data_IF_923065591932
#
_entry.id   IF_923065591932
#
_cell.length_a   1.000
_cell.length_b   1.000
_cell.length_c   1.000
_cell.angle_alpha   90.00
_cell.angle_beta   90.00
_cell.angle_gamma   90.00
#
_symmetry.space_group_name_H-M   'P 1'
#
loop_
_entity.id
_entity.type
_entity.pdbx_description
1 polymer ?
#
# COMPACT_ATOMS: atom_id res chain seq x y z
N UNK A 1 14.76 2.49 22.86
CA UNK A 1 16.03 1.82 21.30
C UNK A 1 16.11 2.81 19.96
N UNK A 2 16.95 3.08 19.91
CA UNK A 2 17.64 3.59 18.48
C UNK A 2 17.08 2.70 17.55
N UNK A 3 16.12 3.04 16.51
CA UNK A 3 15.79 2.67 15.20
C UNK A 3 15.89 3.57 13.86
N UNK A 4 16.81 2.77 12.71
CA UNK A 4 16.76 3.45 11.70
C UNK A 4 15.79 2.57 10.77
N UNK A 5 15.31 3.31 10.04
CA UNK A 5 14.72 2.52 8.77
C UNK A 5 15.47 3.20 7.83
N UNK A 6 15.69 1.99 6.98
CA UNK A 6 15.98 2.11 5.28
C UNK A 6 15.05 2.53 4.29
N UNK A 7 15.20 3.23 3.63
CA UNK A 7 13.90 3.43 1.89
C UNK A 7 14.50 3.68 1.10
N UNK A 8 14.42 3.43 -0.11
CA UNK A 8 14.96 3.83 -0.96
C UNK A 8 14.69 5.55 -1.19
N UNK A 9 13.11 6.15 -1.56
CA UNK A 9 12.50 7.30 -1.08
C UNK A 9 11.23 7.27 -0.82
N UNK A 10 10.94 8.71 -0.18
CA UNK A 10 9.62 8.81 0.58
C UNK A 10 8.75 9.69 0.21
N UNK A 11 8.84 9.73 -1.63
CA UNK A 11 7.64 10.37 -2.54
C UNK A 11 6.51 9.90 -1.97
N UNK A 12 5.53 10.35 -2.83
CA UNK A 12 4.41 9.91 -2.87
C UNK A 12 3.78 9.16 -3.33
N UNK A 13 3.00 8.48 -1.97
CA UNK A 13 2.94 6.73 -2.19
C UNK A 13 2.40 6.26 -0.79
N UNK A 14 1.54 4.78 -1.17
CA UNK A 14 1.21 4.44 0.25
C UNK A 14 2.80 3.59 0.94
N UNK A 15 4.02 3.51 0.15
CA UNK A 15 4.65 2.90 0.51
C UNK A 15 5.42 3.70 2.29
N UNK A 16 5.49 4.37 1.33
CA UNK A 16 6.36 5.96 2.33
C UNK A 16 4.91 6.23 3.00
N UNK A 17 3.53 6.65 3.16
CA UNK A 17 2.84 6.83 3.93
C UNK A 17 2.70 5.55 4.68
N UNK A 18 2.89 4.78 4.82
CA UNK A 18 2.64 3.45 5.74
C UNK A 18 4.29 3.74 6.97
N UNK A 19 5.42 4.00 6.10
CA UNK A 19 6.78 4.24 6.75
C UNK A 19 6.28 5.27 7.54
N UNK A 20 5.73 6.26 7.48
CA UNK A 20 5.48 7.44 7.71
C UNK A 20 4.56 7.39 9.24
N UNK A 21 3.55 6.97 8.66
CA UNK A 21 2.66 6.41 10.09
C UNK A 21 3.66 5.66 11.21
N UNK A 22 4.31 4.44 10.96
CA UNK A 22 5.23 3.61 11.82
C UNK A 22 6.37 4.13 12.53
N UNK A 23 7.08 5.06 11.62
CA UNK A 23 8.44 5.93 12.21
C UNK A 23 7.38 7.14 13.60
N UNK A 24 6.31 7.71 13.21
CA UNK A 24 5.71 9.04 14.41
C UNK A 24 5.36 7.78 15.24
N UNK A 25 4.84 6.87 15.04
CA UNK A 25 3.85 5.93 16.51
C UNK A 25 5.02 5.54 17.43
N UNK A 26 6.01 4.86 16.33
CA UNK A 26 7.40 4.19 17.41
C UNK A 26 8.05 5.48 18.11
N UNK A 27 8.06 6.89 17.82
CA UNK A 27 8.71 7.96 18.03
C UNK A 27 7.98 8.47 19.56
N UNK A 28 6.64 8.33 19.20
CA UNK A 28 5.58 8.78 20.04
C UNK A 28 5.69 7.84 21.62
N UNK A 29 5.72 6.24 20.68
CA UNK A 29 6.20 5.67 22.14
C UNK A 29 7.93 5.70 22.81
N UNK A 30 8.61 6.50 22.56
CA UNK A 30 9.78 6.98 23.16
C UNK A 30 11.43 6.27 22.59
N UNK A 31 10.78 5.82 21.51
CA UNK A 31 11.89 5.11 20.82
C UNK A 31 12.41 6.50 19.96
N UNK A 32 14.10 6.27 19.86
CA UNK A 32 14.61 7.24 19.10
C UNK A 32 15.19 6.84 17.66
N UNK A 33 13.60 7.54 16.31
CA UNK A 33 13.88 7.23 15.19
C UNK A 33 14.45 8.26 14.56
N UNK A 34 15.29 7.10 13.45
CA UNK A 34 15.71 7.61 11.75
C UNK A 34 14.77 7.12 11.05
N UNK A 35 15.02 7.83 9.50
CA UNK A 35 14.44 7.48 8.59
C UNK A 35 15.70 8.03 7.54
N UNK A 36 16.14 6.77 6.80
CA UNK A 36 17.18 7.31 5.96
C UNK A 36 17.13 7.14 4.45
N UNK A 37 16.60 8.13 3.77
CA UNK A 37 16.32 7.85 2.24
C UNK A 37 17.38 7.58 1.37
N UNK A 38 18.33 6.75 1.39
CA UNK A 38 19.16 6.49 0.57
C UNK A 38 19.12 6.93 -1.20
N UNK A 39 17.82 7.27 -2.18
CA UNK A 39 18.08 7.97 -3.05
C UNK A 39 17.70 8.93 -3.14
N UNK A 40 17.85 9.57 -2.22
CA UNK A 40 17.49 11.28 -1.91
C UNK A 40 16.21 11.63 -2.05
N UNK A 41 15.72 12.72 -2.36
CA UNK A 41 14.31 13.12 -2.30
C UNK A 41 13.65 14.25 -1.37
N UNK A 42 12.95 14.92 -1.12
CA UNK A 42 11.95 15.50 -0.38
C UNK A 42 11.09 14.79 0.28
N UNK A 43 10.97 14.31 1.56
CA UNK A 43 9.51 13.95 2.55
C UNK A 43 8.34 14.78 1.74
N UNK A 44 7.10 13.65 1.11
CA UNK A 44 6.42 14.17 1.13
C UNK A 44 5.33 13.73 1.99
N UNK A 45 5.58 13.12 3.14
CA UNK A 45 4.70 12.96 4.19
C UNK A 45 4.83 13.62 5.58
N UNK A 46 4.04 13.74 6.30
CA UNK A 46 3.82 14.42 7.67
C UNK A 46 4.51 13.56 8.44
N UNK A 47 5.55 13.88 9.14
CA UNK A 47 6.39 13.14 10.05
C UNK A 47 6.36 14.11 11.40
N UNK A 48 6.53 13.25 12.66
CA UNK A 48 6.56 13.89 13.94
C UNK A 48 7.96 14.85 13.98
N UNK A 49 8.34 15.98 14.54
CA UNK A 49 9.27 16.51 14.84
C UNK A 49 10.38 15.59 15.20
N UNK A 50 10.12 14.69 16.07
CA UNK A 50 10.58 13.56 16.75
C UNK A 50 11.67 12.47 16.18
N UNK A 51 11.03 12.90 14.82
CA UNK A 51 11.53 11.46 13.78
C UNK A 51 12.91 12.29 13.02
N UNK A 52 13.88 11.66 13.11
CA UNK A 52 14.88 12.16 12.62
C UNK A 52 14.97 11.66 10.60
N UNK A 53 14.70 12.64 9.65
CA UNK A 53 14.90 12.17 7.88
C UNK A 53 16.01 13.06 7.84
N UNK A 54 16.65 12.09 6.66
CA UNK A 54 17.76 11.72 5.90
C UNK A 54 17.47 11.78 5.19
N UNK A 55 18.21 12.77 4.10
CA UNK A 55 17.78 12.51 2.76
C UNK A 55 19.47 12.60 2.27
N UNK A 56 19.83 11.29 1.16
CA UNK A 56 20.98 11.54 0.59
C UNK A 56 21.20 11.96 -0.88
N UNK A 57 21.75 12.67 -1.17
CA UNK A 57 22.09 13.15 -2.68
C UNK A 57 21.52 11.87 -3.98
N UNK A 58 20.99 12.30 -4.94
CA UNK A 58 20.19 11.78 -5.81
C UNK A 58 21.46 10.45 -6.34
N UNK A 59 20.90 9.58 -6.50
CA UNK A 59 22.19 8.44 -7.46
C UNK A 59 22.19 8.69 -8.98
N UNK A 60 22.91 8.71 -9.68
CA UNK A 60 23.12 8.99 -10.83
C UNK A 60 21.88 7.09 -11.77
N UNK A 61 21.67 7.25 -12.32
CA UNK A 61 20.24 6.73 -13.27
C UNK A 61 20.83 5.50 -13.23
N UNK A 62 21.68 4.57 -13.22
CA UNK A 62 21.82 3.08 -13.07
C UNK A 62 22.07 2.35 -12.53
N UNK A 63 20.61 1.39 -12.65
CA UNK A 63 20.66 0.72 -11.25
C UNK A 63 21.66 -0.18 -10.67
N UNK A 64 22.90 -1.03 -11.40
CA UNK A 64 24.01 -1.18 -11.30
C UNK A 64 25.16 -0.07 -10.22
N UNK A 65 24.67 1.07 -10.90
CA UNK A 65 25.34 1.96 -9.55
C UNK A 65 24.90 2.40 -8.50
N UNK A 66 23.08 2.02 -8.55
CA UNK A 66 22.65 2.20 -7.53
C UNK A 66 23.37 0.93 -6.19
N UNK A 67 23.05 -0.47 -7.00
CA UNK A 67 23.67 -1.52 -5.88
C UNK A 67 25.12 -1.23 -5.49
N UNK A 68 25.70 -0.85 -6.04
CA UNK A 68 27.16 -0.25 -5.26
C UNK A 68 27.43 1.04 -4.51
N UNK A 69 26.81 1.73 -4.81
CA UNK A 69 26.69 2.82 -4.54
C UNK A 69 25.89 2.98 -2.78
N UNK A 70 24.61 2.36 -2.75
CA UNK A 70 23.83 2.24 -1.46
C UNK A 70 24.22 1.32 -0.40
N UNK A 71 25.04 0.80 -0.64
CA UNK A 71 25.82 -0.29 0.50
C UNK A 71 26.61 0.45 1.34
N UNK A 72 27.57 1.05 0.89
CA UNK A 72 28.74 1.78 1.71
C UNK A 72 27.79 3.29 2.51
N UNK A 73 27.05 3.68 1.60
CA UNK A 73 26.61 4.93 2.08
C UNK A 73 25.39 4.32 3.46
N UNK A 74 24.33 3.80 3.48
CA UNK A 74 24.03 2.97 4.49
C UNK A 74 25.10 2.52 5.40
N UNK A 75 25.64 1.41 5.43
CA UNK A 75 26.88 1.43 6.08
C UNK A 75 27.31 2.69 7.08
N UNK A 76 27.96 4.04 5.94
CA UNK A 76 28.48 5.12 6.78
C UNK A 76 27.44 5.54 7.82
N UNK A 77 25.71 5.56 7.56
CA UNK A 77 25.46 6.25 8.55
C UNK A 77 24.64 5.14 9.25
N UNK A 78 24.64 4.46 9.62
CA UNK A 78 24.49 2.88 10.15
C UNK A 78 26.15 3.34 11.46
N UNK A 79 26.94 3.50 11.28
CA UNK A 79 28.16 3.88 11.91
C UNK A 79 28.01 5.00 12.53
N UNK A 80 27.31 5.85 11.87
CA UNK A 80 27.34 7.41 12.37
C UNK A 80 25.80 7.19 13.47
N UNK A 81 25.14 6.67 13.24
CA UNK A 81 23.59 6.84 14.04
C UNK A 81 23.79 5.63 15.30
N UNK A 82 24.59 4.94 14.91
CA UNK A 82 24.63 3.58 15.42
C UNK A 82 23.79 2.94 16.27
N UNK A 83 22.43 2.30 15.31
CA UNK A 83 21.03 2.23 15.73
C UNK A 83 21.74 0.40 16.68
N UNK A 84 20.34 0.02 17.52
CA UNK A 84 20.34 -1.12 17.65
C UNK A 84 19.21 -1.64 16.75
N UNK A 85 18.33 -1.42 16.65
CA UNK A 85 17.89 -2.09 14.89
C UNK A 85 17.75 -1.02 13.99
N UNK A 86 18.06 -1.75 12.56
CA UNK A 86 18.18 -1.08 11.15
C UNK A 86 16.98 -1.97 10.22
N UNK A 87 15.56 -1.28 10.41
CA UNK A 87 14.54 -1.65 9.60
C UNK A 87 14.35 -1.09 8.04
N UNK A 88 14.74 -2.05 6.88
CA UNK A 88 14.71 -2.32 5.60
C UNK A 88 13.06 -2.14 5.52
N UNK A 89 12.94 -1.34 4.52
CA UNK A 89 11.55 -1.19 3.85
C UNK A 89 11.37 -1.06 2.67
N UNK A 90 11.09 -2.47 2.00
CA UNK A 90 11.52 -3.47 0.51
C UNK A 90 12.08 -3.80 0.36
N UNK A 91 11.95 -4.54 -0.57
CA UNK A 91 13.06 -5.71 -0.80
C UNK A 91 14.47 -5.34 -1.28
N UNK A 92 14.71 -4.33 -1.91
CA UNK A 92 16.14 -3.77 -2.28
C UNK A 92 16.80 -3.21 -1.08
N UNK A 93 15.70 -2.36 -0.36
CA UNK A 93 16.28 -1.71 0.77
C UNK A 93 16.79 -2.90 2.02
N UNK A 94 15.88 -4.04 1.45
CA UNK A 94 16.62 -5.72 2.63
C UNK A 94 17.64 -5.84 2.58
N UNK A 95 18.12 -6.12 1.01
CA UNK A 95 19.76 -6.12 0.70
C UNK A 95 20.11 -5.64 1.14
N UNK A 96 20.09 -4.29 0.91
CA UNK A 96 21.02 -3.39 0.85
C UNK A 96 22.09 -3.12 2.61
N UNK A 97 20.75 -3.27 3.32
CA UNK A 97 20.62 -2.89 4.90
C UNK A 97 21.45 -4.14 5.64
N UNK A 98 20.97 -5.24 5.22
CA UNK A 98 22.21 -6.81 5.58
C UNK A 98 23.28 -6.82 5.12
N UNK A 99 23.58 -6.58 3.86
CA UNK A 99 24.91 -6.26 3.36
C UNK A 99 25.84 -4.98 4.52
N UNK A 100 25.40 -3.80 4.44
CA UNK A 100 25.74 -2.75 5.24
C UNK A 100 26.01 -2.80 6.44
N UNK A 101 25.27 -3.88 7.49
CA UNK A 101 24.95 -4.36 8.64
C UNK A 101 25.97 -5.14 8.61
N UNK A 102 26.83 -6.03 7.92
CA UNK A 102 27.90 -7.25 8.12
C UNK A 102 29.09 -6.86 9.16
N UNK A 103 29.39 -7.11 10.18
CA UNK A 103 30.60 -7.30 11.35
C UNK A 103 29.56 -5.55 11.93
N UNK A 104 29.27 -5.42 12.35
CA UNK A 104 28.28 -4.16 12.71
C UNK A 104 26.89 -4.97 13.80
N UNK A 105 27.27 -4.80 15.27
CA UNK A 105 26.67 -5.43 16.46
C UNK A 105 25.00 -4.45 16.19
N UNK A 106 24.20 -4.76 14.86
CA UNK A 106 23.37 -3.80 14.47
C UNK A 106 22.20 -5.29 14.21
N UNK A 107 21.20 -5.28 14.74
CA UNK A 107 20.14 -6.28 14.64
C UNK A 107 19.27 -5.71 12.88
N UNK A 108 19.28 -6.69 12.01
CA UNK A 108 18.39 -6.29 11.01
C UNK A 108 17.22 -6.98 10.84
N UNK A 109 16.39 -6.07 10.40
CA UNK A 109 14.82 -6.38 10.47
C UNK A 109 14.48 -5.86 8.81
N UNK A 110 13.86 -7.17 8.41
CA UNK A 110 13.35 -7.06 6.64
C UNK A 110 11.68 -6.74 6.78
N UNK A 111 10.94 -5.51 6.65
CA UNK A 111 9.51 -5.27 6.14
C UNK A 111 9.55 -5.68 4.15
N UNK A 112 8.76 -6.20 4.01
CA UNK A 112 8.07 -6.37 3.10
C UNK A 112 6.89 -5.59 2.59
N UNK A 113 6.64 -4.47 1.56
CA UNK A 113 5.25 -3.85 1.49
C UNK A 113 5.00 -4.14 0.32
N UNK A 114 5.19 -5.29 -0.64
CA UNK A 114 4.88 -5.97 -2.05
C UNK A 114 4.51 -6.71 -2.28
N UNK A 115 4.23 -7.21 -3.36
CA UNK A 115 4.25 -8.51 -3.56
C UNK A 115 5.71 -9.00 -4.30
N UNK A 116 6.43 -10.15 -3.61
CA UNK A 116 7.30 -10.78 -4.51
C UNK A 116 7.18 -11.83 -5.24
N UNK A 117 6.04 -12.01 -5.43
CA UNK A 117 5.95 -13.50 -6.48
C UNK A 117 5.97 -12.27 -7.81
N UNK A 118 5.71 -11.44 -7.77
CA UNK A 118 5.39 -10.85 -9.25
C UNK A 118 6.37 -10.47 -9.94
N UNK A 119 7.79 -9.91 -9.10
CA UNK A 119 9.15 -10.15 -9.68
C UNK A 119 10.30 -10.97 -10.12
N UNK A 120 10.20 -10.30 -11.62
CA UNK A 120 10.54 -11.31 -12.50
C UNK A 120 12.11 -10.88 -12.96
N UNK A 121 12.87 -9.99 -12.13
CA UNK A 121 14.20 -9.61 -12.29
C UNK A 121 15.15 -10.50 -11.35
N UNK A 122 15.86 -10.97 -12.35
CA UNK A 122 17.21 -10.90 -11.57
C UNK A 122 18.19 -11.35 -10.39
N UNK A 123 17.87 -9.43 -10.79
CA UNK A 123 18.90 -8.64 -9.72
C UNK A 123 17.94 -8.79 -8.49
N UNK A 124 16.15 -8.42 -8.81
CA UNK A 124 15.55 -8.40 -7.28
C UNK A 124 15.17 -9.95 -6.50
N UNK A 125 15.52 -10.86 -7.40
CA UNK A 125 15.30 -12.22 -6.98
C UNK A 125 16.66 -12.64 -5.89
N UNK A 126 17.70 -11.98 -6.45
CA UNK A 126 19.27 -11.61 -5.63
C UNK A 126 18.66 -11.28 -4.31
N UNK A 127 18.08 -9.96 -4.88
CA UNK A 127 17.56 -9.06 -3.17
C UNK A 127 16.90 -9.88 -2.56
N UNK A 128 16.14 -10.71 -2.89
CA UNK A 128 15.15 -11.39 -1.85
C UNK A 128 15.83 -12.58 -1.33
N UNK A 129 16.95 -12.81 -1.93
CA UNK A 129 17.61 -14.07 -1.27
C UNK A 129 18.60 -13.94 -0.17
N UNK A 130 18.68 -12.54 -0.30
CA UNK A 130 20.30 -11.55 0.84
C UNK A 130 19.02 -10.97 1.82
N UNK A 131 17.85 -10.62 1.63
CA UNK A 131 17.01 -10.39 2.67
C UNK A 131 16.50 -11.88 3.42
N UNK A 132 16.77 -13.06 3.15
CA UNK A 132 16.56 -13.91 4.08
C UNK A 132 17.85 -13.69 5.29
N UNK A 133 18.85 -13.51 5.47
CA UNK A 133 19.52 -12.96 6.58
C UNK A 133 19.37 -12.15 7.24
N UNK A 134 18.35 -11.21 7.34
CA UNK A 134 17.92 -10.36 8.13
C UNK A 134 17.87 -11.30 9.55
N UNK A 135 17.97 -10.14 10.88
CA UNK A 135 17.94 -10.95 12.09
C UNK A 135 16.40 -11.39 12.30
N UNK A 136 15.33 -10.68 11.61
CA UNK A 136 13.88 -11.02 11.65
C UNK A 136 13.37 -9.91 10.34
N UNK A 137 11.99 -10.57 10.61
CA UNK A 137 11.08 -10.26 9.30
C UNK A 137 9.78 -9.70 9.94
N UNK A 138 9.48 -8.54 9.40
CA UNK A 138 7.53 -7.73 9.24
C UNK A 138 6.99 -8.16 7.99
N UNK A 139 6.24 -8.34 7.58
CA UNK A 139 5.61 -8.77 6.46
C UNK A 139 4.14 -8.61 6.78
N UNK A 140 3.54 -8.00 5.89
CA UNK A 140 1.81 -8.07 5.33
C UNK A 140 0.79 -8.70 5.52
N UNK A 141 1.45 -9.63 4.98
CA UNK A 141 0.05 -11.09 4.81
C UNK A 141 1.46 -12.40 5.24
N UNK A 142 0.33 -13.45 5.47
CA UNK A 142 1.01 -14.50 5.72
C UNK A 142 1.49 -15.21 4.32
N UNK A 143 0.74 -14.78 3.11
CA UNK A 143 1.90 -15.60 2.02
C UNK A 143 2.82 -14.61 1.45
N UNK A 144 3.47 -13.48 1.68
CA UNK A 144 4.67 -12.94 2.14
C UNK A 144 5.47 -13.42 3.01
N UNK A 145 4.90 -13.93 3.99
CA UNK A 145 5.89 -14.31 4.99
C UNK A 145 6.40 -16.14 4.80
N UNK A 146 5.49 -16.52 4.04
CA UNK A 146 6.00 -17.97 3.34
C UNK A 146 6.92 -17.55 2.06
N UNK A 147 7.18 -16.41 1.60
CA UNK A 147 7.83 -16.56 0.65
C UNK A 147 9.49 -16.62 1.23
N UNK A 148 9.14 -15.72 2.10
CA UNK A 148 10.63 -15.97 2.60
C UNK A 148 11.15 -16.77 4.16
N UNK A 149 11.13 -17.62 3.23
CA UNK A 149 11.24 -19.05 4.13
C UNK A 149 11.83 -19.11 5.29
N UNK A 150 13.31 -18.79 4.99
CA UNK A 150 14.09 -18.71 6.08
C UNK A 150 14.15 -17.55 7.08
N UNK A 151 13.39 -16.47 6.87
CA UNK A 151 12.21 -15.68 7.87
C UNK A 151 11.41 -16.19 8.73
N UNK A 152 10.58 -17.37 8.11
CA UNK A 152 8.96 -17.73 8.22
C UNK A 152 9.11 -17.51 10.12
N UNK A 153 10.65 -18.58 10.66
CA UNK A 153 10.49 -18.46 12.30
C UNK A 153 10.64 -17.25 12.95
N UNK A 154 11.16 -16.34 12.19
CA UNK A 154 11.44 -15.19 13.16
C UNK A 154 11.16 -14.03 12.58
N UNK A 155 9.92 -14.51 12.06
CA UNK A 155 9.24 -13.36 11.75
C UNK A 155 7.24 -13.17 12.31
N UNK A 156 7.06 -11.80 12.34
CA UNK A 156 5.87 -11.81 12.32
C UNK A 156 4.54 -11.17 11.22
N UNK A 157 3.45 -11.45 11.38
CA UNK A 157 2.43 -10.71 10.37
C UNK A 157 2.24 -9.47 11.19
N UNK A 158 2.26 -7.92 10.47
CA UNK A 158 1.83 -7.09 11.15
C UNK A 158 1.13 -6.29 9.69
N UNK A 159 -0.12 -6.09 9.66
CA UNK A 159 -0.88 -5.76 8.26
C UNK A 159 -0.13 -3.86 8.64
N UNK A 160 -0.95 -3.30 7.85
CA UNK A 160 -1.28 -2.15 7.18
C UNK A 160 -2.21 -1.45 8.94
N UNK A 161 -2.01 -0.33 9.30
CA UNK A 161 -2.51 0.04 9.87
C UNK A 161 -3.14 1.18 9.23
N UNK A 162 -4.91 1.58 9.14
CA UNK A 162 -5.39 2.65 8.45
C UNK A 162 -5.11 4.05 9.08
N UNK A 163 -5.33 4.79 8.15
CA UNK A 163 -4.61 6.24 8.75
C UNK A 163 -6.35 6.92 9.35
N UNK A 164 -5.94 7.20 10.80
CA UNK A 164 -7.35 7.61 11.40
C UNK A 164 -7.64 8.98 11.18
N UNK A 165 -7.07 9.78 10.10
CA UNK A 165 -7.38 11.06 9.49
C UNK A 165 -8.44 10.94 8.70
N UNK A 166 -8.58 9.57 8.11
CA UNK A 166 -9.62 9.07 7.05
C UNK A 166 -10.53 8.92 7.90
N UNK A 167 -11.87 9.50 7.88
CA UNK A 167 -13.09 9.17 8.49
C UNK A 167 -13.78 9.30 9.35
N UNK A 168 -13.26 10.68 10.08
CA UNK A 168 -14.24 11.40 10.90
C UNK A 168 -15.20 12.49 10.41
N UNK A 169 -15.98 12.12 9.21
CA UNK A 169 -16.62 12.32 8.41
C UNK A 169 -18.17 11.64 8.58
N UNK A 170 -18.81 12.75 8.93
CA UNK A 170 -20.63 11.92 9.03
C UNK A 170 -20.97 10.84 7.60
N UNK A 171 -21.20 9.81 7.87
CA UNK A 171 -21.44 8.63 6.79
C UNK A 171 -22.98 8.78 5.84
N UNK A 172 -22.20 9.73 4.82
CA UNK A 172 -23.61 9.91 3.74
C UNK A 172 -24.51 8.41 3.44
N UNK A 173 -26.01 8.52 3.69
CA UNK A 173 -26.60 7.08 3.52
C UNK A 173 -26.39 7.16 2.09
N UNK A 174 -26.75 5.96 2.02
CA UNK A 174 -25.87 5.39 0.74
C UNK A 174 -26.85 5.70 -1.12
N UNK A 175 -28.00 6.25 -0.54
CA UNK A 175 -28.86 6.54 -1.60
C UNK A 175 -29.00 7.84 -2.20
N UNK A 176 -28.50 8.87 -1.35
CA UNK A 176 -27.74 10.36 -1.19
C UNK A 176 -26.65 10.63 -2.20
N UNK A 177 -26.09 9.20 -2.31
CA UNK A 177 -25.09 9.59 -2.40
C UNK A 177 -24.85 9.57 -4.22
N UNK A 178 -23.51 9.60 -4.95
CA UNK A 178 -23.64 10.37 -6.42
C UNK A 178 -23.70 8.96 -6.39
N UNK A 179 -24.35 9.08 -8.09
CA UNK A 179 -23.72 7.84 -8.88
C UNK A 179 -22.45 8.05 -9.64
N UNK A 180 -21.67 8.03 -8.92
CA UNK A 180 -20.08 7.84 -9.10
C UNK A 180 -19.16 6.13 -8.69
N UNK A 181 -18.70 5.84 -9.37
CA UNK A 181 -17.28 5.14 -9.17
C UNK A 181 -15.80 5.33 -9.33
N UNK A 182 -15.55 5.28 -8.39
CA UNK A 182 -14.54 5.57 -8.10
C UNK A 182 -13.00 4.56 -8.32
N UNK A 183 -12.22 4.91 -8.45
CA UNK A 183 -10.66 4.40 -9.14
C UNK A 183 -9.68 4.94 -8.86
N UNK A 184 -8.96 5.12 -7.47
CA UNK A 184 -7.99 5.38 -6.59
C UNK A 184 -6.19 4.35 -6.95
N UNK A 185 -5.52 4.82 -7.73
CA UNK A 185 -4.20 4.41 -8.43
C UNK A 185 -3.72 5.14 -9.04
N UNK A 186 -2.27 4.88 -9.39
CA UNK A 186 -1.16 5.43 -9.59
C UNK A 186 -1.57 4.52 -11.06
N UNK A 187 -1.85 5.78 -12.41
CA UNK A 187 -2.06 4.81 -13.51
C UNK A 187 -0.99 4.26 -14.41
N UNK A 188 -1.09 2.81 -14.08
CA UNK A 188 0.31 1.69 -14.45
C UNK A 188 -0.52 0.79 -14.91
N UNK A 189 -0.76 0.88 -15.70
CA UNK A 189 -2.14 -0.56 -16.26
C UNK A 189 -1.29 -1.84 -16.40
N UNK A 190 0.18 -2.06 -16.30
CA UNK A 190 0.58 -3.55 -16.19
C UNK A 190 0.46 -4.03 -14.52
N UNK A 191 -0.06 -2.97 -13.78
CA UNK A 191 -0.63 -3.57 -12.01
C UNK A 191 -1.72 -2.84 -12.06
N UNK A 192 -2.22 -2.19 -12.04
CA UNK A 192 -3.37 -1.23 -11.46
C UNK A 192 -4.37 -1.87 -12.67
N UNK A 193 -4.29 -2.54 -13.26
CA UNK A 193 -4.92 -2.46 -14.85
C UNK A 193 -6.33 -1.72 -14.79
N UNK A 194 -6.04 -0.44 -14.90
CA UNK A 194 -6.75 0.69 -15.82
C UNK A 194 -8.23 0.38 -16.89
N UNK A 195 -7.21 -0.82 -18.04
CA UNK A 195 -7.51 -1.06 -19.03
C UNK A 195 -9.24 -2.17 -18.55
N UNK A 196 -9.08 -3.07 -17.75
CA UNK A 196 -9.76 -3.62 -16.60
C UNK A 196 -11.40 -3.12 -16.16
N UNK A 197 -10.84 -2.40 -15.89
CA UNK A 197 -11.60 -1.03 -14.91
C UNK A 197 -12.67 -0.45 -16.10
N UNK A 198 -12.05 0.27 -17.09
CA UNK A 198 -12.26 0.51 -18.47
C UNK A 198 -13.40 0.03 -18.82
N UNK A 199 -12.79 -1.47 -19.19
CA UNK A 199 -14.23 -2.40 -20.17
C UNK A 199 -15.20 -3.23 -18.84
N UNK A 200 -14.93 -3.06 -17.89
CA UNK A 200 -16.26 -3.34 -16.51
C UNK A 200 -16.77 -1.98 -16.51
N UNK A 201 -16.58 -1.03 -16.80
CA UNK A 201 -17.35 0.48 -16.47
C UNK A 201 -18.21 0.19 -17.97
N UNK A 202 -17.57 -0.16 -18.73
CA UNK A 202 -18.21 0.18 -20.32
C UNK A 202 -19.51 -1.03 -19.83
N UNK A 203 -19.69 -2.09 -20.03
CA UNK A 203 -20.40 -2.85 -19.50
C UNK A 203 -21.41 -3.03 -18.50
N UNK A 204 -20.97 -2.37 -17.49
CA UNK A 204 -21.80 -1.46 -16.66
C UNK A 204 -23.04 -0.60 -16.86
N UNK A 205 -22.03 0.14 -18.04
CA UNK A 205 -23.09 1.33 -18.11
C UNK A 205 -23.83 1.19 -18.98
N UNK A 206 -24.18 0.10 -19.71
CA UNK A 206 -25.00 -0.83 -20.31
C UNK A 206 -26.67 -0.43 -20.06
N UNK A 207 -26.55 -0.96 -18.22
CA UNK A 207 -27.58 -0.62 -17.04
C UNK A 207 -28.07 0.57 -16.31
N UNK A 208 -26.71 1.23 -16.20
CA UNK A 208 -26.73 2.22 -15.99
C UNK A 208 -25.59 3.86 -16.11
N UNK A 209 -26.64 3.83 -17.33
CA UNK A 209 -25.87 4.94 -18.39
C UNK A 209 -25.76 6.50 -17.46
N UNK A 210 -26.39 7.14 -16.16
CA UNK A 210 -25.98 8.12 -15.48
C UNK A 210 -25.01 7.77 -14.53
N UNK A 211 -24.19 7.17 -14.76
CA UNK A 211 -22.84 6.57 -14.15
C UNK A 211 -21.53 7.45 -14.49
N UNK A 212 -20.74 8.10 -13.60
CA UNK A 212 -19.53 8.43 -13.84
C UNK A 212 -18.51 7.43 -13.04
N UNK A 213 -17.17 7.38 -14.06
CA UNK A 213 -15.82 6.40 -13.75
C UNK A 213 -15.22 7.74 -12.90
N UNK A 214 -14.82 8.18 -12.18
CA UNK A 214 -13.69 8.92 -11.50
C UNK A 214 -12.35 8.32 -11.44
N UNK A 215 -11.38 8.36 -12.03
CA UNK A 215 -10.22 8.30 -11.95
C UNK A 215 -8.89 9.36 -11.16
N UNK A 216 -8.72 8.48 -9.94
CA UNK A 216 -7.79 9.79 -8.74
C UNK A 216 -6.29 8.93 -9.08
N UNK A 217 -5.23 9.79 -9.58
CA UNK A 217 -3.67 9.30 -9.50
C UNK A 217 -3.43 9.79 -11.06
N UNK A 218 -2.04 9.73 -11.24
CA UNK A 218 -1.47 9.87 -12.19
C UNK A 218 -0.45 8.88 -12.27
N UNK A 219 0.35 8.65 -13.53
CA UNK A 219 1.68 8.14 -14.15
C UNK A 219 2.13 7.61 -15.18
N UNK A 220 2.51 6.95 -15.70
CA UNK A 220 3.07 6.65 -17.19
C UNK A 220 2.23 6.34 -18.15
N UNK A 221 0.88 5.55 -17.51
CA UNK A 221 0.39 5.39 -18.60
C UNK A 221 -1.28 6.43 -18.48
N UNK A 222 -0.85 7.39 -17.83
CA UNK A 222 -2.04 8.07 -17.69
C UNK A 222 -2.57 8.43 -19.22
N UNK A 223 -2.26 8.80 -20.38
CA UNK A 223 -2.66 9.37 -21.59
C UNK A 223 -2.84 8.11 -22.57
N UNK A 224 -2.42 6.67 -21.97
CA UNK A 224 -2.97 5.46 -22.60
C UNK A 224 -4.42 5.40 -22.16
N UNK A 225 -4.58 4.96 -20.66
CA UNK A 225 -6.11 5.06 -19.80
C UNK A 225 -7.12 6.08 -20.92
N UNK A 226 -6.75 7.13 -21.01
CA UNK A 226 -7.39 8.28 -21.56
C UNK A 226 -8.51 8.22 -22.96
N UNK A 227 -6.99 7.65 -23.69
CA UNK A 227 -6.76 6.91 -24.72
C UNK A 227 -7.50 6.44 -25.25
N UNK A 228 -7.59 5.22 -24.01
CA UNK A 228 -8.34 3.36 -24.28
C UNK A 228 -9.97 3.90 -24.02
N UNK A 229 -10.57 5.13 -22.96
CA UNK A 229 -11.80 5.68 -23.38
C UNK A 229 -12.54 6.02 -23.98
N UNK A 230 -11.72 6.44 -24.91
CA UNK A 230 -11.95 7.28 -25.51
C UNK A 230 -12.29 6.36 -26.85
N UNK A 231 -11.36 5.60 -27.34
CA UNK A 231 -12.09 3.78 -28.06
C UNK A 231 -12.78 3.13 -27.81
N UNK A 232 -13.03 3.40 -26.67
CA UNK A 232 -14.47 2.53 -25.54
C UNK A 232 -15.36 3.48 -25.97
N UNK A 233 -15.22 4.61 -26.14
CA UNK A 233 -16.46 5.11 -26.57
C UNK A 233 -17.32 5.61 -25.27
N UNK A 234 -16.40 5.83 -24.00
CA UNK A 234 -17.22 6.22 -22.59
C UNK A 234 -16.43 7.39 -22.38
N UNK A 235 -15.85 8.15 -22.92
CA UNK A 235 -14.92 9.72 -22.33
C UNK A 235 -15.86 10.42 -21.75
N UNK A 236 -17.59 10.11 -22.41
CA UNK A 236 -18.08 11.04 -21.66
C UNK A 236 -18.58 11.03 -20.14
N UNK A 237 -18.28 9.66 -19.72
CA UNK A 237 -18.86 9.13 -18.18
C UNK A 237 -17.62 8.78 -17.47
N UNK A 238 -16.25 9.62 -17.74
CA UNK A 238 -15.02 9.02 -17.40
C UNK A 238 -14.30 10.60 -16.80
N UNK A 239 -14.29 10.48 -15.80
CA UNK A 239 -13.42 12.03 -14.82
C UNK A 239 -11.81 11.25 -15.13
N UNK A 240 -10.86 12.35 -15.18
CA UNK A 240 -9.40 12.09 -15.03
C UNK A 240 -8.97 12.83 -13.81
N UNK A 241 -8.36 13.20 -12.92
CA UNK A 241 -8.27 13.85 -12.11
C UNK A 241 -6.98 14.34 -11.59
N UNK A 242 -6.10 13.34 -12.32
CA UNK A 242 -4.79 13.17 -11.85
C UNK A 242 -4.76 12.99 -10.32
N UNK A 243 -3.36 13.29 -9.65
CA UNK A 243 -3.19 13.43 -8.31
C UNK A 243 -3.57 14.15 -7.44
N UNK A 244 -4.33 14.05 -6.31
CA UNK A 244 -5.43 14.51 -5.65
C UNK A 244 -5.21 14.63 -4.15
N UNK A 245 -4.17 15.31 -3.47
CA UNK A 245 -4.16 15.86 -2.36
C UNK A 245 -5.61 15.29 -1.59
N UNK A 246 -5.15 14.08 -0.58
CA UNK A 246 -6.60 14.04 0.09
C UNK A 246 -7.97 13.33 -0.58
N UNK A 247 -7.64 12.62 -1.53
CA UNK A 247 -8.58 12.21 -3.09
C UNK A 247 -9.12 10.71 -1.79
N UNK A 248 -8.43 10.39 -0.68
CA UNK A 248 -9.56 9.29 0.31
C UNK A 248 -10.41 10.11 0.92
N UNK A 249 -10.29 11.59 1.29
CA UNK A 249 -11.65 12.10 1.97
C UNK A 249 -12.40 12.62 0.64
N UNK A 250 -12.37 12.65 -0.41
CA UNK A 250 -13.60 13.10 -1.63
C UNK A 250 -13.90 12.37 -1.81
N UNK A 251 -13.84 10.65 -1.46
CA UNK A 251 -14.51 9.66 -2.40
C UNK A 251 -16.03 9.51 -1.45
N UNK A 252 -15.94 9.77 -0.21
CA UNK A 252 -17.13 9.45 0.94
C UNK A 252 -18.66 9.45 0.09
N UNK A 253 -18.78 10.46 -1.24
CA UNK A 253 -19.82 11.00 -1.51
C UNK A 253 -20.21 10.06 -3.16
N UNK A 254 -19.11 8.95 -3.45
CA UNK A 254 -19.43 7.62 -4.42
C UNK A 254 -19.93 6.80 -3.81
N UNK A 255 -20.98 6.24 -4.94
CA UNK A 255 -21.60 4.73 -4.31
C UNK A 255 -20.69 3.56 -4.24
N UNK A 256 -19.33 3.96 -4.94
CA UNK A 256 -18.48 2.51 -5.01
C UNK A 256 -17.02 2.75 -5.20
N UNK A 257 -16.21 2.13 -4.69
CA UNK A 257 -14.75 1.81 -5.05
C UNK A 257 -14.28 0.98 -5.69
N UNK A 258 -13.99 0.86 -6.78
CA UNK A 258 -13.31 -0.42 -7.47
C UNK A 258 -11.76 -0.54 -8.21
N UNK A 259 -11.14 -1.35 -7.19
CA UNK A 259 -9.83 -1.42 -7.67
C UNK A 259 -9.77 -3.30 -8.40
N UNK A 260 -8.76 -3.05 -9.57
CA UNK A 260 -8.76 -3.83 -10.53
C UNK A 260 -7.46 -4.00 -10.66
N UNK A 261 -6.19 -4.35 -9.65
CA UNK A 261 -5.48 -4.37 -9.82
C UNK A 261 -4.98 -5.65 -9.48
N UNK A 262 -3.54 -6.03 -10.09
CA UNK A 262 -3.11 -8.07 -10.50
C UNK A 262 -2.17 -8.31 -9.02
N UNK A 263 -2.11 -7.50 -8.49
CA UNK A 263 -0.70 -7.58 -7.54
C UNK A 263 -1.00 -6.30 -6.77
N UNK A 264 -0.91 -6.18 -5.27
CA UNK A 264 -0.62 -5.55 -4.24
C UNK A 264 0.02 -6.13 -2.75
N UNK A 265 0.39 -5.10 -2.03
CA UNK A 265 0.37 -5.09 -0.72
C UNK A 265 -0.71 -5.69 0.08
N UNK A 266 -1.07 -5.18 0.94
CA UNK A 266 -2.37 -4.50 1.40
C UNK A 266 -2.49 -3.32 0.90
N UNK A 267 -3.65 -2.86 0.17
CA UNK A 267 -4.49 -1.91 -0.42
C UNK A 267 -5.35 -1.04 0.62
N UNK A 268 -4.10 -0.10 0.47
CA UNK A 268 -4.63 1.02 1.65
C UNK A 268 -5.97 1.37 1.52
N UNK A 269 -6.46 1.79 -0.12
CA UNK A 269 -7.41 2.50 -0.71
C UNK A 269 -9.00 2.25 -0.09
N UNK A 270 -8.64 0.07 -0.09
CA UNK A 270 -9.91 -0.30 0.40
C UNK A 270 -10.37 0.11 2.07
N UNK A 271 -9.32 0.51 3.14
CA UNK A 271 -9.04 0.78 4.32
C UNK A 271 -9.86 2.36 4.26
N UNK A 272 -9.26 3.21 2.89
CA UNK A 272 -9.89 4.33 3.21
C UNK A 272 -11.32 4.34 2.43
N UNK A 273 -11.71 3.56 1.79
CA UNK A 273 -13.14 3.40 1.25
C UNK A 273 -13.71 2.97 3.01
N UNK A 274 -13.47 1.63 3.19
CA UNK A 274 -13.83 1.19 4.26
C UNK A 274 -14.49 2.35 5.35
N UNK A 275 -13.61 3.52 5.68
CA UNK A 275 -13.39 4.48 6.83
C UNK A 275 -14.31 5.47 6.02
N UNK A 276 -14.32 5.71 5.11
CA UNK A 276 -15.43 6.59 4.50
C UNK A 276 -16.60 6.27 4.20
N UNK A 277 -17.01 5.14 4.59
CA UNK A 277 -18.37 3.79 4.36
C UNK A 277 -18.50 4.09 2.72
N UNK A 278 -17.74 3.76 1.92
CA UNK A 278 -17.74 3.48 0.35
C UNK A 278 -17.93 2.12 0.20
N UNK A 279 -18.59 1.05 0.06
CA UNK A 279 -18.91 -0.40 -0.63
C UNK A 279 -17.36 -0.66 -1.70
N UNK A 280 -16.98 -1.98 -2.06
CA UNK A 280 -15.85 -2.23 -2.40
C UNK A 280 -15.88 -3.16 -3.34
N UNK A 281 -15.71 -3.25 -4.65
CA UNK A 281 -15.66 -4.12 -5.33
C UNK A 281 -13.79 -4.26 -5.76
N UNK A 282 -13.03 -5.57 -5.60
CA UNK A 282 -11.26 -5.54 -5.53
C UNK A 282 -10.83 -6.69 -6.72
N UNK A 283 -10.03 -7.02 -6.98
CA UNK A 283 -10.06 -7.88 -7.67
C UNK A 283 -9.07 -9.17 -6.42
N UNK A 284 -9.15 -10.23 -6.69
CA UNK A 284 -8.08 -11.37 -5.85
C UNK A 284 -6.53 -11.24 -6.20
N UNK A 285 -6.18 -9.75 -5.76
CA UNK A 285 -4.94 -9.55 -6.50
C UNK A 285 -3.91 -10.53 -5.51
N UNK A 286 -2.74 -10.55 -6.36
CA UNK A 286 -1.40 -11.02 -5.73
C UNK A 286 -0.91 -10.52 -4.73
N UNK A 287 -0.39 -10.74 -3.20
CA UNK A 287 -0.38 -12.31 -2.95
C UNK A 287 -1.56 -12.46 -1.69
N UNK A 288 -2.79 -11.56 -2.29
CA UNK A 288 -3.60 -11.36 -1.10
C UNK A 288 -4.44 -10.72 -0.54
N UNK A 289 -3.95 -9.58 -0.19
CA UNK A 289 -4.28 -8.37 0.43
C UNK A 289 -5.25 -8.09 0.37
N UNK A 290 -6.16 -7.88 -0.61
CA UNK A 290 -7.61 -7.60 -0.95
C UNK A 290 -8.27 -8.56 -0.08
N UNK A 291 -7.87 -10.09 0.23
CA UNK A 291 -8.45 -10.95 0.83
C UNK A 291 -8.10 -10.73 2.57
N UNK A 292 -6.78 -9.90 3.51
CA UNK A 292 -6.85 -9.79 4.40
C UNK A 292 -8.39 -8.33 4.79
N UNK A 293 -8.41 -7.93 3.98
CA UNK A 293 -9.83 -6.98 4.18
C UNK A 293 -10.60 -7.17 3.67
N UNK A 294 -11.36 -7.90 2.66
CA UNK A 294 -12.89 -8.04 2.38
C UNK A 294 -13.09 -9.44 2.65
N UNK A 295 -13.66 -9.72 3.21
CA UNK A 295 -14.58 -11.44 2.97
C UNK A 295 -15.86 -11.35 2.25
N UNK A 296 -15.51 -11.76 1.21
CA UNK A 296 -16.44 -11.89 0.19
C UNK A 296 -17.64 -11.89 0.25
N UNK A 297 -18.55 -11.45 -0.43
CA UNK A 297 -19.94 -10.83 -0.05
C UNK A 297 -20.50 -10.65 1.12
N UNK A 298 -19.43 -10.71 2.21
CA UNK A 298 -19.81 -9.89 3.34
C UNK A 298 -19.81 -8.21 3.55
N UNK A 299 -18.81 -7.83 3.54
CA UNK A 299 -18.03 -6.45 3.59
C UNK A 299 -17.47 -5.71 2.10
N UNK A 300 -17.73 -6.79 1.17
CA UNK A 300 -17.72 -6.05 -0.19
C UNK A 300 -17.29 -7.56 -1.60
N UNK A 301 -16.85 -7.16 -2.29
CA UNK A 301 -16.73 -8.55 -3.17
C UNK A 301 -15.53 -8.63 -3.92
N UNK A 302 -14.86 -10.15 -3.72
CA UNK A 302 -13.66 -10.43 -4.54
C UNK A 302 -14.07 -10.77 -5.89
N UNK A 303 -13.43 -10.61 -6.76
CA UNK A 303 -13.42 -11.08 -8.24
C UNK A 303 -12.55 -11.68 -9.08
N UNK A 304 -12.09 -12.33 -9.80
CA UNK A 304 -10.94 -12.47 -10.65
C UNK A 304 -9.88 -11.44 -10.98
N UNK A 305 -8.90 -11.69 -11.45
CA UNK A 305 -8.13 -11.02 -11.87
C UNK A 305 -8.22 -10.61 -13.20
N UNK A 306 -8.34 -9.53 -13.89
CA UNK A 306 -8.45 -9.59 -15.32
C UNK A 306 -10.06 -9.40 -15.94
N UNK A 307 -10.93 -9.97 -14.99
CA UNK A 307 -12.12 -10.55 -15.59
C UNK A 307 -12.72 -9.41 -15.20
N UNK A 308 -13.06 -8.46 -16.35
CA UNK A 308 -14.22 -7.03 -16.31
C UNK A 308 -15.18 -7.58 -16.44
N UNK A 309 -15.73 -8.71 -16.71
CA UNK A 309 -17.14 -8.89 -16.94
C UNK A 309 -17.69 -9.61 -15.28
N UNK A 310 -17.17 -10.40 -14.67
CA UNK A 310 -17.39 -10.42 -13.05
C UNK A 310 -17.42 -9.20 -12.34
N UNK A 311 -16.32 -8.07 -12.52
CA UNK A 311 -16.60 -6.80 -11.82
C UNK A 311 -17.66 -6.04 -11.97
N UNK A 312 -18.21 -5.85 -13.22
CA UNK A 312 -19.22 -5.35 -13.37
C UNK A 312 -20.69 -5.98 -12.60
N UNK A 313 -20.65 -7.43 -12.60
CA UNK A 313 -21.93 -7.81 -12.41
C UNK A 313 -21.87 -7.59 -10.28
N UNK A 314 -20.45 -7.58 -10.50
CA UNK A 314 -20.52 -7.06 -8.88
C UNK A 314 -20.81 -5.64 -8.44
N UNK A 315 -20.49 -4.56 -9.76
CA UNK A 315 -21.09 -3.31 -9.04
C UNK A 315 -22.06 -3.39 -9.44
N UNK A 316 -23.00 -4.10 -10.54
CA UNK A 316 -24.61 -4.17 -10.76
C UNK A 316 -25.25 -4.43 -8.92
N UNK A 317 -24.55 -5.86 -8.83
CA UNK A 317 -25.03 -6.11 -7.20
C UNK A 317 -25.11 -5.44 -6.17
N UNK A 318 -23.91 -4.80 -6.19
CA UNK A 318 -24.33 -3.37 -5.09
C UNK A 318 -25.14 -2.25 -5.02
N UNK A 319 -25.03 -1.41 -6.41
CA UNK A 319 -25.62 -0.27 -6.92
C UNK A 319 -27.31 -0.38 -6.71
N UNK A 320 -27.83 -1.97 -7.42
CA UNK A 320 -29.66 -2.22 -7.43
C UNK A 320 -29.70 -2.94 -6.25
N UNK A 321 -29.31 -2.78 -5.23
CA UNK A 321 -29.05 -3.37 -4.03
C UNK A 321 -28.50 -2.24 -2.39
N UNK A 322 -29.57 -1.85 -2.21
CA UNK A 322 -29.21 -1.11 -0.94
C UNK A 322 -29.12 -1.51 -0.11
N UNK A 323 -29.97 -2.69 0.60
CA UNK A 323 -29.51 -3.28 1.87
C UNK A 323 -28.07 -3.79 1.61
N UNK A 324 -28.18 -4.30 1.14
CA UNK A 324 -26.61 -4.93 0.73
C UNK A 324 -25.52 -4.24 0.99
N UNK A 325 -25.97 -2.78 -0.12
CA UNK A 325 -24.31 -1.59 0.08
C UNK A 325 -24.43 -1.15 1.30
N UNK A 326 -25.62 -0.75 2.58
CA UNK A 326 -25.65 -0.22 3.65
C UNK A 326 -25.01 -1.89 4.75
N UNK A 327 -25.27 -3.07 4.50
CA UNK A 327 -25.03 -4.23 5.45
C UNK A 327 -23.24 -3.74 4.72
N UNK A 328 -22.82 -3.75 3.75
CA UNK A 328 -21.24 -3.95 3.48
C UNK A 328 -20.39 -2.71 4.01
N UNK A 329 -21.29 -1.31 4.14
CA UNK A 329 -20.72 -0.24 4.90
C UNK A 329 -20.46 -0.41 6.44
N UNK A 330 -21.18 -0.85 6.93
CA UNK A 330 -21.38 -1.45 8.18
C UNK A 330 -20.13 -2.91 8.49
N UNK A 331 -20.39 -3.53 7.63
CA UNK A 331 -19.14 -4.65 8.13
C UNK A 331 -17.74 -4.35 7.71
N UNK A 332 -18.05 -3.29 6.72
CA UNK A 332 -16.35 -2.97 6.17
C UNK A 332 -16.21 -1.40 7.50
N UNK A 333 -16.68 -0.64 8.15
CA UNK A 333 -16.09 -0.13 8.95
C UNK A 333 -15.71 -1.25 10.60
N UNK A 334 -16.42 -2.17 10.75
CA UNK A 334 -16.04 -2.86 11.35
C UNK A 334 -15.07 -3.42 11.13
N UNK A 335 -14.69 -4.33 10.02
CA UNK A 335 -13.67 -5.33 9.71
C UNK A 335 -12.25 -3.49 9.84
N UNK A 336 -12.81 -2.89 9.48
CA UNK A 336 -11.42 -1.47 9.82
C UNK A 336 -11.07 -1.77 11.11
N UNK A 337 -11.83 -2.03 12.26
CA UNK A 337 -11.43 -1.98 13.51
C UNK A 337 -10.67 -2.98 13.57
N UNK A 338 -9.66 -3.37 13.27
CA UNK A 338 -8.66 -4.72 13.24
C UNK A 338 -7.41 -4.27 12.63
N UNK A 339 -7.45 -2.86 12.47
CA UNK A 339 -6.59 -2.44 12.01
C UNK A 339 -6.36 -0.64 12.28
N UNK A 340 -6.66 -1.00 13.20
CA UNK A 340 -6.75 0.38 14.43
C UNK A 340 -5.15 0.72 14.36
N UNK A 341 -4.43 1.82 14.20
CA UNK A 341 -3.13 2.23 14.32
C UNK A 341 -2.70 1.87 15.89
N UNK A 342 -3.42 1.66 16.97
CA UNK A 342 -2.85 1.68 18.49
C UNK A 342 -2.31 0.02 18.72
N UNK A 343 -3.47 -0.53 18.03
CA UNK A 343 -3.23 -2.16 18.00
C UNK A 343 -2.37 -2.64 17.57
N UNK A 344 -2.21 -2.15 16.17
CA UNK A 344 -1.35 -2.67 14.96
C UNK A 344 0.31 -2.04 15.51
N UNK A 345 0.42 -0.60 16.16
CA UNK A 345 1.74 -0.04 16.84
C UNK A 345 1.83 -1.04 17.50
N UNK A 346 1.18 -1.48 18.49
CA UNK A 346 1.36 -1.97 19.96
C UNK A 346 2.31 -3.29 19.49
N UNK A 347 1.56 -4.11 18.63
CA UNK A 347 2.39 -5.24 17.49
C UNK A 347 3.73 -5.20 17.27
N UNK A 348 4.02 -3.71 16.61
CA UNK A 348 5.26 -3.41 16.16
C UNK A 348 6.01 -3.19 17.20
N UNK A 349 5.83 -2.63 18.44
CA UNK A 349 6.73 -2.13 19.68
C UNK A 349 7.06 -3.73 20.64
N UNK A 350 5.80 -4.51 20.66
CA UNK A 350 6.31 -5.87 21.06
C UNK A 350 7.20 -6.34 20.61
N UNK A 351 7.45 -6.55 19.36
CA UNK A 351 8.19 -7.12 18.45
C UNK A 351 9.21 -6.71 18.31
N UNK A 352 9.96 -5.74 18.23
CA UNK A 352 10.98 -5.02 18.43
C UNK A 352 11.66 -4.83 19.68
N UNK A 353 10.97 -4.83 20.90
CA UNK A 353 11.30 -4.77 22.12
C UNK A 353 11.67 -6.50 22.27
N UNK A 354 11.16 -7.39 22.11
CA UNK A 354 11.42 -8.92 22.21
C UNK A 354 12.89 -8.97 21.36
N UNK A 355 12.86 -8.80 20.17
CA UNK A 355 14.09 -8.85 19.29
C UNK A 355 15.41 -8.30 19.91
N UNK A 356 15.40 -7.48 20.82
CA UNK A 356 16.16 -6.64 21.57
C UNK A 356 16.45 -7.45 22.48
N UNK A 357 15.67 -7.72 23.31
CA UNK A 357 15.32 -8.70 24.56
C UNK A 357 16.68 -10.17 24.76
N UNK A 358 16.16 -10.53 23.11
CA UNK A 358 17.20 -11.77 23.06
C UNK A 358 17.89 -11.55 22.09
#
# INVERSE_FOLDING_TARGET
MKILFVIRDMVIGGAGKQLALTANALSEKGHEVYIYSYFGGENKHKLNPCVNYIAQDPIPDSKLKEYLWAVPHIRRQMKKIKPDIAISWRCNAGCFTVLAALGLPIKTVFSERSDPYTETSLLLKISAFFCNFSSAGIFQTEAVQKYYKRLTSRSVVIHNPFDPQIGDQESIPFQKRKNEIVHIARMMIVQKRQDVMLNAFKNFLQKHPDYILTFYGDGLDFNKVRHLAQNLQIEKNVNFLGDVVGASKKIGTAKLLVLTSDYEGIPNVIMEAFAMGVPVVSTDCSPGGARVLINDGENGFITPTGDAQAIAAKMDAIVDNEERATNFITKGKEKLLQFNPDLIFEKWNKFLNQLISN
#
